data_IF_449008177844
#
_entry.id   IF_449008177844
#
_cell.length_a   1.000
_cell.length_b   1.000
_cell.length_c   1.000
_cell.angle_alpha   90.00
_cell.angle_beta   90.00
_cell.angle_gamma   90.00
#
_symmetry.space_group_name_H-M   'P 1'
#
loop_
_entity.id
_entity.type
_entity.pdbx_description
1 polymer ?
#
# COMPACT_ATOMS: atom_id res chain seq x y z
N UNK A 1 -4.32 -5.80 -13.65
CA UNK A 1 -4.79 -5.63 -12.22
C UNK A 1 -4.49 -4.36 -12.07
N UNK A 2 -3.27 -3.37 -11.94
CA UNK A 2 -2.27 -2.71 -10.92
C UNK A 2 -3.64 -1.31 -11.80
N UNK A 3 -3.62 -1.75 -12.91
CA UNK A 3 -4.30 -0.10 -14.09
C UNK A 3 -5.35 -0.41 -13.49
N UNK A 4 -6.31 -1.49 -13.59
CA UNK A 4 -7.77 -1.13 -12.95
C UNK A 4 -7.90 -0.74 -11.32
N UNK A 5 -6.85 -1.11 -10.62
CA UNK A 5 -6.73 -0.61 -9.49
C UNK A 5 -6.37 0.75 -9.39
N UNK A 6 -5.94 1.59 -10.20
CA UNK A 6 -5.37 3.10 -10.29
C UNK A 6 -6.38 4.02 -11.34
N UNK A 7 -7.36 3.15 -11.50
CA UNK A 7 -8.08 4.07 -12.75
C UNK A 7 -7.16 4.32 -14.20
N UNK A 8 -6.22 3.32 -14.60
CA UNK A 8 -5.49 3.59 -15.62
C UNK A 8 -5.38 3.15 -17.24
N UNK A 9 -5.20 3.88 -17.73
CA UNK A 9 -4.76 3.06 -19.04
C UNK A 9 -3.99 2.16 -19.28
N UNK A 10 -4.18 0.63 -19.86
CA UNK A 10 -3.13 -0.46 -20.15
C UNK A 10 -2.20 0.06 -21.15
N UNK A 11 -1.24 1.11 -21.04
CA UNK A 11 0.15 1.41 -21.90
C UNK A 11 1.11 0.02 -21.46
N UNK A 12 1.80 -0.14 -22.66
CA UNK A 12 2.86 -1.08 -22.69
C UNK A 12 4.06 -0.15 -23.29
N UNK A 13 4.72 0.48 -22.62
CA UNK A 13 5.95 1.35 -23.14
C UNK A 13 7.00 0.56 -22.34
N UNK A 14 8.50 0.99 -22.79
CA UNK A 14 9.26 -0.02 -21.87
C UNK A 14 9.35 0.69 -20.84
N UNK A 15 9.44 1.70 -20.26
CA UNK A 15 9.26 2.45 -19.06
C UNK A 15 8.01 1.92 -18.26
N UNK A 16 7.22 1.94 -18.79
CA UNK A 16 6.00 0.66 -18.16
C UNK A 16 6.23 -0.40 -17.73
N UNK A 17 7.04 -1.45 -19.00
CA UNK A 17 6.75 -2.70 -18.65
C UNK A 17 8.30 -2.70 -17.37
N UNK A 18 9.10 -1.88 -17.41
CA UNK A 18 10.35 -1.97 -16.25
C UNK A 18 9.63 -1.47 -15.01
N UNK A 19 8.64 -0.69 -14.63
CA UNK A 19 8.21 -0.63 -13.96
C UNK A 19 7.36 -1.87 -13.55
N UNK A 20 6.66 -2.36 -13.81
CA UNK A 20 6.15 -3.49 -14.02
C UNK A 20 6.95 -4.67 -13.28
N UNK A 21 8.06 -4.82 -13.67
CA UNK A 21 9.09 -5.65 -13.56
C UNK A 21 9.24 -5.80 -12.13
N UNK A 22 9.51 -4.23 -11.99
CA UNK A 22 10.45 -3.98 -10.76
C UNK A 22 9.09 -4.41 -9.38
N UNK A 23 7.95 -3.84 -9.38
CA UNK A 23 7.03 -4.14 -8.70
C UNK A 23 6.76 -5.90 -8.72
N UNK A 24 7.08 -6.49 -9.63
CA UNK A 24 7.09 -8.07 -9.30
C UNK A 24 7.90 -8.48 -8.25
N UNK A 25 9.19 -8.30 -8.91
CA UNK A 25 10.68 -8.11 -7.90
C UNK A 25 10.20 -8.05 -6.32
N UNK A 26 9.73 -7.07 -6.06
CA UNK A 26 9.19 -6.54 -4.78
C UNK A 26 8.29 -7.24 -4.52
N UNK A 27 7.34 -8.05 -4.95
CA UNK A 27 6.32 -8.68 -4.60
C UNK A 27 6.89 -10.27 -4.31
N UNK A 28 7.77 -10.75 -5.07
CA UNK A 28 8.48 -12.01 -4.89
C UNK A 28 9.41 -11.70 -3.43
N UNK A 29 9.95 -11.10 -3.12
CA UNK A 29 10.46 -10.34 -2.29
C UNK A 29 9.78 -10.88 -0.89
N UNK A 30 8.83 -9.99 -0.87
CA UNK A 30 7.95 -10.27 0.06
C UNK A 30 7.21 -11.40 0.51
N UNK A 31 6.76 -11.97 -0.64
CA UNK A 31 6.43 -13.58 -0.96
C UNK A 31 7.66 -14.56 -0.63
N UNK A 32 8.58 -14.75 -0.72
CA UNK A 32 9.73 -15.23 -0.54
C UNK A 32 10.03 -15.00 1.55
N UNK A 33 10.04 -13.73 1.57
CA UNK A 33 10.05 -13.63 3.00
C UNK A 33 8.75 -14.51 3.80
N UNK A 34 7.41 -14.15 3.71
CA UNK A 34 5.90 -14.74 4.10
C UNK A 34 6.18 -15.98 3.89
N UNK A 35 6.74 -16.83 3.00
CA UNK A 35 7.14 -18.16 2.89
C UNK A 35 7.89 -18.53 3.83
N UNK A 36 9.05 -18.10 4.28
CA UNK A 36 10.11 -18.53 5.14
C UNK A 36 9.27 -17.92 6.62
N UNK A 37 8.77 -17.47 6.90
CA UNK A 37 7.95 -17.10 8.28
C UNK A 37 7.47 -18.26 8.08
N UNK A 38 6.54 -18.89 7.64
CA UNK A 38 5.10 -19.36 7.10
C UNK A 38 3.92 -18.42 7.25
N UNK A 39 3.70 -17.03 6.97
CA UNK A 39 2.83 -16.33 7.34
C UNK A 39 1.29 -16.84 6.60
N UNK A 40 0.62 -16.80 7.85
CA UNK A 40 -0.90 -17.75 6.97
C UNK A 40 -1.48 -16.73 5.81
N UNK A 41 -2.06 -17.26 5.08
CA UNK A 41 -3.69 -16.32 4.15
C UNK A 41 -4.56 -16.07 5.30
N UNK A 42 -5.09 -15.12 4.82
CA UNK A 42 -6.27 -14.44 5.26
C UNK A 42 -7.33 -15.22 5.29
N UNK A 43 -8.27 -15.43 6.50
CA UNK A 43 -9.60 -15.89 6.20
C UNK A 43 -10.75 -15.48 4.80
N UNK A 44 -11.38 -16.46 4.54
CA UNK A 44 -12.55 -16.12 3.25
C UNK A 44 -13.34 -14.76 3.47
N UNK A 45 -13.80 -14.66 4.89
CA UNK A 45 -14.59 -13.86 5.37
C UNK A 45 -13.78 -12.48 5.47
N UNK A 46 -12.13 -12.13 5.66
CA UNK A 46 -11.50 -11.20 5.74
C UNK A 46 -11.29 -10.74 4.19
N UNK A 47 -11.16 -12.01 3.02
CA UNK A 47 -10.93 -10.92 2.14
C UNK A 47 -12.47 -10.99 1.51
N UNK A 48 -13.33 -11.76 1.92
CA UNK A 48 -14.92 -10.89 1.42
C UNK A 48 -15.15 -9.19 1.76
N UNK A 49 -15.07 -8.83 3.19
CA UNK A 49 -14.73 -7.71 3.72
C UNK A 49 -14.00 -6.71 2.54
N UNK A 50 -13.30 -7.37 2.18
CA UNK A 50 -11.48 -6.59 1.79
C UNK A 50 -12.51 -6.44 0.38
N UNK A 51 -12.35 -7.46 -0.49
CA UNK A 51 -13.30 -7.42 -1.35
C UNK A 51 -14.52 -6.20 -1.74
N UNK A 52 -15.06 -6.35 -1.14
CA UNK A 52 -16.21 -5.35 -0.82
C UNK A 52 -16.36 -3.87 -0.44
N UNK A 53 -15.08 -3.59 0.57
CA UNK A 53 -14.18 -2.57 0.70
C UNK A 53 -13.97 -1.62 -0.53
N UNK A 54 -12.87 -2.66 -1.51
CA UNK A 54 -12.18 -2.15 -2.57
C UNK A 54 -13.42 -1.79 -3.76
N UNK A 55 -14.41 -2.50 -3.49
CA UNK A 55 -15.76 -2.07 -4.80
C UNK A 55 -16.34 -1.12 -4.31
N UNK A 56 -16.68 -0.41 -2.80
CA UNK A 56 -17.07 0.32 -2.45
C UNK A 56 -16.47 1.78 -2.76
N UNK A 57 -15.08 1.78 -2.83
CA UNK A 57 -14.13 2.94 -3.94
C UNK A 57 -14.35 2.85 -4.81
N UNK A 58 -15.10 1.98 -5.80
CA UNK A 58 -14.46 1.79 -6.93
C UNK A 58 -16.27 2.38 -7.55
N UNK A 59 -17.20 1.95 -6.98
CA UNK A 59 -18.59 2.17 -7.38
C UNK A 59 -19.07 3.12 -7.24
N UNK A 60 -18.89 4.42 -7.34
CA UNK A 60 -19.52 5.46 -7.33
C UNK A 60 -20.71 5.33 -8.37
N UNK A 61 -21.77 4.41 -8.59
CA UNK A 61 -22.75 4.47 -9.51
C UNK A 61 -22.21 3.52 -10.58
N UNK A 62 -21.24 2.93 -10.91
CA UNK A 62 -20.46 2.38 -12.45
C UNK A 62 -20.90 0.53 -11.96
N UNK A 63 -21.12 -0.32 -13.08
CA UNK A 63 -20.94 -1.63 -13.17
C UNK A 63 -19.80 -2.29 -13.00
N UNK A 64 -19.33 -2.43 -11.86
CA UNK A 64 -18.21 -3.16 -11.85
C UNK A 64 -17.51 -4.20 -12.41
N UNK A 65 -18.99 -5.43 -13.68
CA UNK A 65 -18.36 -6.00 -14.33
C UNK A 65 -18.19 -5.76 -15.27
N UNK A 66 -18.76 -4.68 -15.77
CA UNK A 66 -18.05 -3.86 -16.95
C UNK A 66 -17.02 -3.21 -16.86
N UNK A 67 -16.44 -2.92 -15.86
CA UNK A 67 -15.13 -2.06 -15.53
C UNK A 67 -14.03 -3.29 -15.54
N UNK A 68 -14.71 -4.52 -15.18
CA UNK A 68 -13.76 -5.28 -14.97
C UNK A 68 -13.31 -6.30 -16.07
N UNK A 69 -14.08 -5.88 -16.92
CA UNK A 69 -14.51 -6.33 -18.34
C UNK A 69 -13.26 -5.85 -19.27
N UNK A 70 -13.46 -4.17 -19.13
CA UNK A 70 -12.12 -3.65 -19.71
C UNK A 70 -10.97 -4.13 -19.79
N UNK A 71 -10.75 -4.29 -18.54
CA UNK A 71 -9.38 -4.74 -18.11
C UNK A 71 -9.14 -6.49 -18.65
N UNK A 72 -10.29 -6.71 -18.86
CA UNK A 72 -10.16 -8.57 -19.45
C UNK A 72 -9.97 -8.90 -17.73
N UNK A 73 -10.69 -8.61 -16.68
CA UNK A 73 -10.63 -9.20 -15.01
C UNK A 73 -11.91 -9.89 -15.18
N UNK A 74 -11.93 -10.64 -14.45
CA UNK A 74 -12.83 -11.26 -13.91
C UNK A 74 -13.38 -11.09 -11.91
N UNK A 75 -14.53 -11.09 -11.73
CA UNK A 75 -14.74 -10.83 -10.12
C UNK A 75 -13.72 -12.12 -9.82
N UNK A 76 -13.73 -13.39 -9.70
CA UNK A 76 -13.11 -14.23 -9.17
C UNK A 76 -11.27 -13.51 -9.33
N UNK A 77 -10.76 -13.38 -10.30
CA UNK A 77 -9.48 -13.22 -10.61
C UNK A 77 -9.38 -11.65 -9.86
N UNK A 78 -10.10 -10.69 -9.42
CA UNK A 78 -10.16 -9.66 -8.62
C UNK A 78 -9.80 -10.13 -7.52
N UNK A 79 -10.90 -11.07 -6.83
CA UNK A 79 -10.79 -11.70 -5.22
C UNK A 79 -9.58 -12.17 -4.77
N UNK A 80 -9.22 -13.71 -5.93
CA UNK A 80 -7.65 -14.07 -5.80
C UNK A 80 -6.43 -12.70 -5.58
N UNK A 81 -6.92 -11.82 -6.22
CA UNK A 81 -5.36 -10.99 -6.06
C UNK A 81 -5.74 -10.09 -4.71
N UNK A 82 -6.83 -9.65 -4.31
CA UNK A 82 -6.97 -9.42 -3.36
C UNK A 82 -6.48 -10.01 -2.09
N UNK A 83 -6.62 -11.30 -2.30
CA UNK A 83 -6.40 -11.76 -0.85
C UNK A 83 -4.54 -11.84 -0.87
N UNK A 84 -3.76 -11.94 -2.23
CA UNK A 84 -2.98 -11.79 -1.87
C UNK A 84 -2.21 -10.71 -1.51
N UNK A 85 -3.38 -9.54 -2.01
CA UNK A 85 -2.74 -7.85 -1.54
C UNK A 85 -3.04 -7.74 0.38
N UNK A 86 -3.84 -8.49 0.55
CA UNK A 86 -4.49 -8.15 2.05
C UNK A 86 -3.80 -9.01 2.63
N UNK A 87 -2.82 -10.46 2.09
CA UNK A 87 -1.79 -11.17 2.89
C UNK A 87 -0.46 -10.20 2.76
N UNK A 88 -0.17 -9.74 1.72
CA UNK A 88 1.43 -8.66 1.99
C UNK A 88 0.71 -7.43 3.05
N UNK A 89 -0.61 -6.73 2.97
CA UNK A 89 -0.75 -5.46 3.42
C UNK A 89 -0.45 -6.04 5.14
N UNK A 90 -1.29 -7.34 5.65
CA UNK A 90 -1.04 -7.78 7.01
C UNK A 90 0.57 -8.05 7.09
N UNK A 91 0.94 -9.08 6.64
CA UNK A 91 2.26 -8.75 6.74
C UNK A 91 3.21 -7.92 6.83
N UNK A 92 3.11 -6.65 5.93
CA UNK A 92 3.68 -6.02 6.36
C UNK A 92 3.62 -5.18 7.93
N UNK A 93 2.59 -5.05 7.88
CA UNK A 93 1.61 -4.35 9.41
C UNK A 93 2.60 -5.70 10.57
N UNK A 94 2.00 -6.55 10.55
CA UNK A 94 2.68 -7.78 11.90
C UNK A 94 4.36 -7.60 11.63
N UNK A 95 5.44 -7.30 10.21
CA UNK A 95 6.86 -7.62 10.30
C UNK A 95 7.14 -6.29 10.77
N UNK A 96 7.01 -4.88 10.52
CA UNK A 96 7.58 -4.15 10.80
C UNK A 96 6.66 -3.11 11.50
N UNK A 97 5.43 -2.90 11.38
CA UNK A 97 5.01 -1.76 12.60
C UNK A 97 5.42 -2.20 14.33
N UNK A 98 5.80 -3.04 14.63
CA UNK A 98 6.09 -3.40 16.19
C UNK A 98 7.38 -2.89 16.67
N UNK A 99 8.27 -2.50 15.59
CA UNK A 99 9.82 -2.14 15.35
C UNK A 99 9.64 -0.63 15.48
N UNK A 100 8.35 -0.09 15.06
CA UNK A 100 8.21 1.44 15.12
C UNK A 100 7.65 2.23 16.48
N UNK A 101 8.98 2.88 16.92
CA UNK A 101 8.24 3.42 17.85
C UNK A 101 8.23 5.83 17.47
N UNK A 102 6.94 6.09 18.30
CA UNK A 102 7.14 7.42 17.78
C UNK A 102 6.85 8.15 19.13
N UNK A 103 7.50 9.10 19.15
CA UNK A 103 8.13 9.82 20.03
C UNK A 103 7.07 11.13 20.13
N UNK A 104 6.34 11.52 21.60
CA UNK A 104 5.85 12.75 21.95
C UNK A 104 6.36 14.32 21.62
N UNK A 105 7.42 14.05 21.31
CA UNK A 105 8.12 15.33 20.47
C UNK A 105 8.35 15.43 19.04
N UNK A 106 7.91 14.04 18.29
CA UNK A 106 7.46 13.95 16.63
C UNK A 106 6.07 14.45 16.49
N UNK A 107 5.19 14.18 17.18
CA UNK A 107 3.87 14.12 17.50
C UNK A 107 3.72 15.39 17.48
N UNK A 108 4.29 16.50 18.37
CA UNK A 108 4.67 17.78 19.18
C UNK A 108 4.82 18.33 17.88
N UNK A 109 5.67 17.94 17.14
CA UNK A 109 6.28 18.60 16.20
C UNK A 109 5.47 18.56 14.46
N UNK A 110 4.55 17.29 14.38
CA UNK A 110 3.78 17.22 13.46
C UNK A 110 2.89 18.50 13.69
N UNK A 111 1.93 18.68 14.71
CA UNK A 111 1.22 19.11 15.43
C UNK A 111 1.41 20.58 14.66
N UNK A 112 2.17 21.06 15.37
CA UNK A 112 3.19 22.99 15.04
C UNK A 112 2.87 22.82 13.55
N UNK A 113 3.20 21.92 12.24
CA UNK A 113 3.15 21.42 11.21
C UNK A 113 2.27 21.99 10.21
N UNK A 114 1.10 20.99 11.27
CA UNK A 114 -0.15 20.58 11.00
C UNK A 114 -0.93 22.56 11.43
N UNK A 115 -0.68 23.02 12.42
CA UNK A 115 -1.39 24.04 13.11
C UNK A 115 -1.26 25.04 11.88
N UNK A 116 0.48 25.46 11.51
CA UNK A 116 0.66 26.30 10.61
C UNK A 116 -0.20 26.20 8.87
N UNK A 117 -0.36 25.21 8.60
CA UNK A 117 -0.96 25.02 7.03
C UNK A 117 -2.54 25.00 7.62
N UNK A 118 -3.11 24.97 8.87
CA UNK A 118 -4.50 25.28 9.01
C UNK A 118 -4.59 26.54 9.11
N UNK A 119 -3.80 27.77 9.73
CA UNK A 119 -3.60 28.93 10.24
C UNK A 119 -4.11 29.47 8.33
N UNK A 120 -3.46 29.02 7.59
CA UNK A 120 -3.42 29.63 5.96
C UNK A 120 -4.74 29.56 5.52
N UNK A 121 -5.61 28.86 5.69
CA UNK A 121 -7.05 27.93 4.94
C UNK A 121 -8.42 28.81 6.16
N UNK A 122 -7.84 28.80 7.42
CA UNK A 122 -8.75 29.20 8.44
C UNK A 122 -8.46 30.52 9.47
N UNK A 123 -8.13 31.22 8.52
CA UNK A 123 -8.07 32.53 9.36
C UNK A 123 -9.17 32.97 10.18
N UNK A 124 -8.24 32.90 11.94
CA UNK A 124 -9.24 33.40 12.88
C UNK A 124 -9.59 32.13 13.95
N UNK A 125 -9.97 30.82 12.96
CA UNK A 125 -10.73 29.90 13.88
C UNK A 125 -9.03 28.87 14.23
N UNK A 126 -9.67 28.62 15.60
CA UNK A 126 -8.90 27.66 16.36
C UNK A 126 -8.39 26.21 15.64
N UNK A 127 -7.71 26.00 15.40
CA UNK A 127 -7.24 24.51 15.32
C UNK A 127 -7.79 23.66 16.33
N UNK A 128 -7.85 22.56 15.68
CA UNK A 128 -7.90 21.48 16.67
C UNK A 128 -7.03 21.18 17.61
N UNK A 129 -7.40 20.63 18.86
CA UNK A 129 -6.63 20.14 19.97
C UNK A 129 -5.82 19.43 19.80
N UNK A 130 -4.05 19.70 19.79
CA UNK A 130 -3.22 18.48 20.61
C UNK A 130 -3.81 17.12 20.88
N UNK A 131 -4.50 17.02 21.62
CA UNK A 131 -5.66 15.83 22.53
C UNK A 131 -6.22 15.27 21.53
N UNK A 132 -6.81 16.04 20.88
CA UNK A 132 -7.78 15.49 19.85
C UNK A 132 -7.62 14.91 17.99
N UNK A 133 -6.36 15.69 18.00
CA UNK A 133 -5.31 15.11 16.65
C UNK A 133 -4.45 14.50 17.00
N UNK A 134 -4.01 14.34 18.21
CA UNK A 134 -2.39 13.71 18.80
C UNK A 134 -2.47 11.70 18.16
N UNK A 135 -3.41 10.98 18.70
CA UNK A 135 -3.95 9.86 18.08
C UNK A 135 -3.59 9.86 16.50
N UNK A 136 -4.18 10.69 15.51
CA UNK A 136 -4.37 10.72 14.06
C UNK A 136 -2.86 10.91 13.83
N UNK A 137 -2.55 11.80 14.21
CA UNK A 137 -1.07 12.40 13.97
C UNK A 137 -0.01 10.96 14.54
N UNK A 138 -0.21 10.23 15.84
CA UNK A 138 0.68 9.61 15.79
C UNK A 138 0.56 8.29 14.78
N UNK A 139 -0.83 7.91 14.62
CA UNK A 139 -0.86 7.06 13.35
C UNK A 139 -0.14 7.09 12.02
N UNK A 140 -0.21 8.22 11.77
CA UNK A 140 0.26 8.76 10.22
C UNK A 140 1.44 8.87 10.28
N UNK A 141 2.49 9.09 11.57
CA UNK A 141 3.73 8.89 12.21
C UNK A 141 4.29 7.40 12.04
N UNK A 142 3.45 6.15 12.47
CA UNK A 142 3.58 5.01 12.32
C UNK A 142 3.88 4.70 10.91
N UNK A 143 2.81 4.77 10.23
CA UNK A 143 2.43 4.50 8.67
C UNK A 143 3.44 4.82 8.18
N UNK A 144 3.80 6.04 7.84
CA UNK A 144 5.27 6.66 7.58
C UNK A 144 6.44 5.87 7.81
N UNK A 145 6.44 5.39 9.17
CA UNK A 145 7.87 5.28 9.78
C UNK A 145 7.95 3.41 8.61
N UNK A 146 7.20 2.99 8.90
CA UNK A 146 6.51 1.69 8.28
C UNK A 146 7.05 1.22 7.11
N UNK A 147 6.51 2.47 6.19
CA UNK A 147 7.22 2.67 4.86
C UNK A 147 8.78 2.56 4.40
N UNK A 148 9.03 3.22 5.35
CA UNK A 148 10.31 3.91 4.92
C UNK A 148 11.21 2.56 5.48
N UNK A 149 10.63 1.60 6.58
CA UNK A 149 11.28 0.91 6.73
C UNK A 149 11.08 -0.59 6.03
N UNK A 150 10.06 -0.41 5.31
CA UNK A 150 9.22 -1.84 4.21
C UNK A 150 10.66 -1.05 2.91
N UNK A 151 10.37 0.11 3.00
CA UNK A 151 11.56 0.29 1.78
C UNK A 151 13.22 0.00 1.43
N UNK A 152 13.37 0.36 3.16
CA UNK A 152 15.16 0.02 3.21
C UNK A 152 14.80 -1.50 3.30
N UNK A 153 14.28 -2.37 3.87
CA UNK A 153 14.26 -3.94 3.38
C UNK A 153 14.13 -3.85 2.41
N UNK A 154 13.24 -3.67 1.46
CA UNK A 154 13.20 -3.91 -0.22
C UNK A 154 14.78 -3.83 -0.44
N UNK A 155 15.41 -2.85 -0.39
CA UNK A 155 16.66 -2.32 -0.78
C UNK A 155 18.03 -3.55 -0.62
N UNK A 156 17.51 -4.01 0.83
CA UNK A 156 19.22 -4.83 1.13
C UNK A 156 18.48 -6.40 0.62
N UNK A 157 17.23 -6.57 0.83
CA UNK A 157 16.72 -7.71 -0.04
C UNK A 157 17.12 -7.81 -1.01
N UNK A 158 16.69 -6.76 -2.66
CA UNK A 158 17.56 -7.22 -3.69
C UNK A 158 19.04 -6.83 -3.66
N UNK A 159 19.75 -6.51 -2.44
CA UNK A 159 20.98 -7.18 -2.68
C UNK A 159 21.76 -8.51 -2.22
N UNK A 160 20.99 -8.76 -2.26
CA UNK A 160 20.80 -10.66 -1.19
C UNK A 160 20.49 -11.48 -2.51
N UNK A 161 19.92 -11.26 -3.27
CA UNK A 161 19.38 -12.26 -4.22
C UNK A 161 19.84 -11.95 -5.74
N UNK A 162 19.97 -12.87 -6.66
CA UNK A 162 20.17 -12.61 -8.39
C UNK A 162 19.21 -12.63 -9.05
N UNK A 163 18.91 -11.21 -9.37
CA UNK A 163 17.90 -10.75 -10.51
C UNK A 163 18.40 -10.67 -11.61
N UNK A 164 17.42 -11.91 -12.40
CA UNK A 164 17.76 -11.78 -14.28
C UNK A 164 16.61 -11.25 -14.79
N UNK A 165 16.90 -10.41 -15.36
CA UNK A 165 15.77 -9.93 -16.48
C UNK A 165 16.04 -10.85 -17.65
N UNK A 166 15.22 -11.90 -18.24
CA UNK A 166 15.38 -12.35 -19.31
C UNK A 166 15.09 -11.54 -20.70
N UNK A 167 14.46 -10.64 -20.40
CA UNK A 167 14.13 -9.81 -21.47
C UNK A 167 14.96 -8.39 -21.72
N UNK A 168 15.95 -8.56 -22.66
CA UNK A 168 17.17 -7.35 -23.16
C UNK A 168 16.43 -6.16 -22.91
N UNK A 169 15.44 -6.12 -23.17
CA UNK A 169 14.82 -4.50 -23.15
C UNK A 169 14.11 -3.83 -22.07
N UNK A 170 14.63 -5.09 -20.77
CA UNK A 170 14.50 -4.46 -20.10
C UNK A 170 15.79 -5.00 -18.74
N UNK A 171 16.92 -4.92 -19.24
CA UNK A 171 18.16 -4.41 -18.41
C UNK A 171 18.06 -3.49 -17.84
#
# INVERSE_FOLDING_TARGET
>A
MTAFLNNAPIERTNEDRRAAADRLVQQLLVRREMDLSRYPLPGDADVQAYYEAVLQTKSEGEDINQSLAEYQLTPAILKQHLALQLTVLRFIEFRFRPDVDISDAEIASSYRTYVEHWKMSHAGQKPPSLESLGPTIRESLIEERTDRVLETWIEESRKQVNIVYLDPSLR
#
